data_IF_670410422381
#
_entry.id   IF_670410422381
#
_cell.length_a   1.000
_cell.length_b   1.000
_cell.length_c   1.000
_cell.angle_alpha   90.00
_cell.angle_beta   90.00
_cell.angle_gamma   90.00
#
_symmetry.space_group_name_H-M   'P 1'
#
loop_
_entity.id
_entity.type
_entity.pdbx_description
1 polymer ?
#
# COMPACT_ATOMS: atom_id res chain seq x y z
N UNK A 1 -13.06 -29.26 30.53
CA UNK A 1 -12.81 -27.69 30.59
C UNK A 1 -12.62 -27.34 29.05
N UNK A 2 -13.30 -26.55 28.29
CA UNK A 2 -13.25 -26.17 26.99
C UNK A 2 -12.32 -24.79 27.36
N UNK A 3 -10.45 -24.72 27.06
CA UNK A 3 -10.21 -23.69 27.02
C UNK A 3 -10.34 -22.78 25.87
N UNK A 4 -10.81 -22.13 25.68
CA UNK A 4 -10.89 -20.51 25.09
C UNK A 4 -9.81 -20.74 23.77
N UNK A 5 -10.42 -20.31 22.17
CA UNK A 5 -9.92 -20.03 21.33
C UNK A 5 -9.64 -18.50 21.67
N UNK A 6 -8.43 -17.89 21.98
CA UNK A 6 -7.78 -16.60 21.79
C UNK A 6 -7.75 -16.43 20.56
N UNK A 7 -8.74 -15.66 19.58
CA UNK A 7 -7.71 -15.25 18.37
C UNK A 7 -6.46 -13.80 18.63
N UNK A 8 -5.28 -14.52 17.90
CA UNK A 8 -4.23 -14.13 18.50
C UNK A 8 -4.15 -12.93 17.76
N UNK A 9 -4.38 -11.60 18.79
CA UNK A 9 -3.31 -10.49 18.33
C UNK A 9 -2.18 -10.64 17.69
N UNK A 10 -2.01 -10.37 16.37
CA UNK A 10 -0.88 -10.45 15.27
C UNK A 10 0.47 -9.83 16.28
N UNK A 11 1.45 -10.60 16.85
CA UNK A 11 2.12 -9.82 17.18
C UNK A 11 3.40 -9.58 16.27
N UNK A 12 4.19 -8.34 16.26
CA UNK A 12 4.70 -7.95 15.43
C UNK A 12 5.98 -8.79 16.14
N UNK A 13 7.40 -9.00 15.22
CA UNK A 13 8.16 -9.48 15.60
C UNK A 13 9.58 -8.01 15.93
N UNK A 14 10.34 -9.16 16.78
CA UNK A 14 11.20 -7.52 17.42
C UNK A 14 12.33 -6.86 16.13
N UNK A 15 12.42 -7.37 15.41
CA UNK A 15 13.26 -6.99 14.16
C UNK A 15 12.17 -6.20 13.14
N UNK A 16 10.52 -6.19 13.00
CA UNK A 16 10.09 -5.44 12.04
C UNK A 16 9.64 -4.16 13.05
N UNK A 17 9.67 -4.42 14.30
CA UNK A 17 9.46 -3.12 15.36
C UNK A 17 10.77 -1.93 15.65
N UNK A 18 12.12 -2.85 15.25
CA UNK A 18 13.40 -2.52 15.01
C UNK A 18 13.62 -1.45 13.73
N UNK A 19 13.26 -2.35 12.73
CA UNK A 19 12.68 -1.76 11.45
C UNK A 19 12.16 -0.66 11.23
N UNK A 20 10.75 -0.50 12.01
CA UNK A 20 9.64 0.47 12.03
C UNK A 20 10.26 1.65 12.68
N UNK A 21 11.56 1.49 13.25
CA UNK A 21 11.73 2.71 13.83
C UNK A 21 13.13 3.67 13.11
N UNK A 22 13.62 2.80 12.29
CA UNK A 22 14.55 3.70 11.40
C UNK A 22 13.59 3.63 10.03
N UNK A 23 12.72 2.99 9.83
CA UNK A 23 12.14 3.21 8.44
C UNK A 23 11.62 4.80 7.97
N UNK A 24 11.42 5.48 7.18
CA UNK A 24 11.27 6.84 6.74
C UNK A 24 11.64 7.20 7.64
N UNK A 25 13.10 7.26 8.41
CA UNK A 25 13.84 8.75 9.29
C UNK A 25 15.51 8.72 7.88
N UNK A 26 15.63 9.59 9.00
CA UNK A 26 17.36 10.18 8.35
C UNK A 26 18.39 9.26 8.82
N UNK A 27 18.23 8.41 9.70
CA UNK A 27 19.49 7.76 10.56
C UNK A 27 19.77 6.77 9.35
N UNK A 28 21.08 6.72 9.11
CA UNK A 28 21.70 6.10 8.36
C UNK A 28 20.69 6.02 6.71
N UNK A 29 20.29 6.88 6.73
CA UNK A 29 19.62 7.16 5.16
C UNK A 29 20.56 8.06 3.93
N UNK A 30 20.62 6.75 3.04
CA UNK A 30 21.83 7.30 2.07
C UNK A 30 21.45 7.25 0.51
N UNK A 31 19.79 7.37 0.62
CA UNK A 31 19.10 7.73 -0.83
C UNK A 31 17.36 8.62 -0.19
N UNK A 32 17.11 9.87 -1.04
CA UNK A 32 15.87 10.68 -0.59
C UNK A 32 14.81 10.40 -1.95
N UNK A 33 13.71 10.65 -1.79
CA UNK A 33 12.79 9.86 -3.00
C UNK A 33 12.16 11.55 -2.12
N UNK A 34 12.18 12.63 -3.82
CA UNK A 34 11.85 14.05 -4.10
C UNK A 34 10.30 13.59 -4.54
N UNK A 35 9.34 14.08 -3.81
CA UNK A 35 7.94 13.49 -4.11
C UNK A 35 7.54 15.36 -4.60
N UNK A 36 6.37 15.56 -5.50
CA UNK A 36 6.29 16.76 -5.77
C UNK A 36 4.70 16.57 -5.10
N UNK A 37 4.79 17.52 -4.16
CA UNK A 37 3.33 17.88 -3.12
C UNK A 37 2.51 18.37 -3.70
N UNK A 38 2.70 19.47 -4.52
CA UNK A 38 1.91 20.58 -5.19
C UNK A 38 2.28 21.71 -6.28
N UNK A 39 1.28 21.68 -7.21
CA UNK A 39 1.70 23.06 -8.01
C UNK A 39 2.92 23.97 -7.64
N UNK A 40 2.61 24.56 -6.60
CA UNK A 40 4.01 25.53 -6.27
C UNK A 40 5.38 24.74 -5.78
N UNK A 41 5.98 23.69 -6.10
CA UNK A 41 6.89 22.95 -6.38
C UNK A 41 7.22 22.92 -5.04
N UNK A 42 6.57 22.59 -4.00
CA UNK A 42 7.06 22.17 -2.75
C UNK A 42 7.13 20.19 -3.02
N UNK A 43 8.43 20.36 -2.39
CA UNK A 43 9.06 18.59 -2.56
C UNK A 43 8.91 18.12 -1.17
N UNK A 44 8.36 16.96 -0.70
CA UNK A 44 8.12 15.76 0.06
C UNK A 44 9.20 14.75 -0.13
N UNK A 45 10.27 15.27 1.07
CA UNK A 45 11.62 14.80 0.46
C UNK A 45 11.27 13.28 1.78
N UNK A 46 11.40 11.78 1.67
CA UNK A 46 11.20 10.76 2.17
C UNK A 46 12.67 9.99 2.24
N UNK A 47 13.15 9.89 3.28
CA UNK A 47 14.76 9.07 3.54
C UNK A 47 14.43 7.87 3.05
N UNK A 48 15.46 7.19 2.78
CA UNK A 48 15.27 5.59 2.63
C UNK A 48 16.92 5.02 2.58
N UNK A 49 17.02 4.03 2.51
CA UNK A 49 18.10 2.81 2.39
C UNK A 49 18.24 2.02 1.59
N UNK A 50 19.10 2.34 0.75
CA UNK A 50 19.36 1.74 -0.89
C UNK A 50 19.56 -0.05 -0.84
N UNK A 51 19.94 -0.26 0.62
CA UNK A 51 19.76 -1.30 1.29
C UNK A 51 18.89 -2.57 1.12
N UNK A 52 17.62 -1.86 1.62
CA UNK A 52 16.28 -2.40 1.55
C UNK A 52 15.39 -1.72 0.76
N UNK A 53 15.71 -1.06 -0.44
CA UNK A 53 15.31 -0.27 -1.78
C UNK A 53 15.70 -1.82 -2.66
N UNK A 54 16.77 -1.87 -2.73
CA UNK A 54 17.06 -3.14 -4.01
C UNK A 54 16.71 -4.74 -3.76
N UNK A 55 15.25 -4.89 -2.38
CA UNK A 55 14.46 -6.53 -2.14
C UNK A 55 13.64 -5.88 -3.45
N UNK A 56 13.34 -4.84 -3.48
CA UNK A 56 12.07 -4.37 -4.79
C UNK A 56 12.43 -4.48 -6.12
N UNK A 57 11.97 -5.42 -6.80
CA UNK A 57 12.34 -5.18 -8.56
C UNK A 57 12.49 -4.12 -9.03
N UNK A 58 11.83 -2.95 -8.77
CA UNK A 58 11.41 -1.63 -9.09
C UNK A 58 12.64 -0.93 -8.71
N UNK A 59 12.84 -1.16 -8.05
CA UNK A 59 14.13 0.03 -7.28
C UNK A 59 15.59 -0.76 -7.63
N UNK A 60 15.81 -2.08 -7.53
CA UNK A 60 17.19 -2.70 -7.36
C UNK A 60 17.29 -2.39 -9.13
N UNK A 61 16.40 -2.44 -10.10
CA UNK A 61 16.43 -1.71 -11.78
C UNK A 61 17.04 -0.31 -11.38
N UNK A 62 16.34 0.54 -11.11
CA UNK A 62 16.20 2.14 -10.87
C UNK A 62 18.08 2.36 -10.57
N UNK A 63 18.48 1.84 -9.13
CA UNK A 63 19.84 1.75 -8.73
C UNK A 63 20.68 1.10 -9.24
N UNK A 64 20.48 0.22 -10.51
CA UNK A 64 21.45 -0.63 -11.01
C UNK A 64 22.18 0.30 -12.25
N UNK A 65 21.90 1.52 -12.49
CA UNK A 65 22.71 2.44 -13.00
C UNK A 65 22.32 2.68 -14.49
N UNK A 66 20.73 2.91 -14.79
CA UNK A 66 20.12 3.15 -15.91
C UNK A 66 19.10 4.35 -15.57
N UNK A 67 19.48 4.63 -14.05
CA UNK A 67 18.65 6.13 -14.52
C UNK A 67 19.45 6.63 -13.96
N UNK A 68 19.92 7.77 -14.47
CA UNK A 68 21.11 9.17 -13.84
C UNK A 68 20.33 9.28 -12.58
N UNK A 69 21.45 8.63 -11.99
CA UNK A 69 21.81 9.55 -10.59
C UNK A 69 22.28 10.97 -10.49
N UNK A 70 21.53 11.62 -9.92
CA UNK A 70 21.90 12.86 -10.15
C UNK A 70 23.49 12.78 -9.47
N UNK A 71 24.37 13.76 -9.32
CA UNK A 71 25.60 13.84 -9.44
C UNK A 71 25.87 13.40 -7.25
N UNK A 72 26.74 12.33 -7.25
CA UNK A 72 27.45 12.00 -6.44
C UNK A 72 27.11 12.59 -4.97
N UNK A 73 26.55 13.89 -5.03
CA UNK A 73 26.44 14.90 -3.93
C UNK A 73 24.28 15.17 -4.12
N UNK A 74 24.06 14.73 -4.34
CA UNK A 74 22.58 14.27 -4.27
C UNK A 74 22.02 13.09 -4.77
N UNK A 75 21.84 12.69 -3.73
CA UNK A 75 21.16 10.99 -3.76
C UNK A 75 19.67 10.89 -3.38
N UNK A 76 19.06 12.52 -4.12
CA UNK A 76 17.94 11.98 -4.23
C UNK A 76 17.06 11.84 -5.60
N UNK A 77 16.22 10.74 -5.69
CA UNK A 77 15.36 10.34 -7.09
C UNK A 77 14.10 10.75 -6.80
N UNK A 78 14.48 11.65 -7.81
CA UNK A 78 12.73 11.97 -8.50
C UNK A 78 11.45 11.18 -8.67
N UNK A 79 10.32 11.40 -7.74
CA UNK A 79 9.15 10.26 -7.82
C UNK A 79 7.63 10.88 -8.89
N UNK A 80 8.34 12.04 -9.63
CA UNK A 80 7.73 13.28 -10.75
C UNK A 80 6.46 12.41 -11.20
N UNK A 81 6.89 11.24 -11.54
CA UNK A 81 6.28 10.51 -12.52
C UNK A 81 5.32 9.46 -12.01
N UNK A 82 5.68 9.33 -10.93
CA UNK A 82 4.71 8.38 -9.67
C UNK A 82 3.74 9.77 -9.56
N UNK A 83 3.65 10.23 -8.69
CA UNK A 83 3.02 11.53 -8.79
C UNK A 83 1.84 11.77 -9.78
N UNK A 84 2.77 12.09 -11.07
CA UNK A 84 2.11 12.87 -12.10
C UNK A 84 0.98 11.35 -12.93
N UNK A 85 1.34 10.27 -12.53
CA UNK A 85 0.17 8.75 -12.43
C UNK A 85 -0.53 9.29 -11.62
N UNK A 86 -1.17 10.51 -10.76
CA UNK A 86 -1.58 9.90 -9.54
C UNK A 86 -1.58 9.61 -8.46
N UNK A 87 -0.47 9.15 -8.22
CA UNK A 87 -0.04 8.12 -6.87
C UNK A 87 0.10 9.20 -5.60
N UNK A 88 -0.50 8.63 -4.42
CA UNK A 88 -0.87 9.24 -3.09
C UNK A 88 0.32 9.20 -2.46
N UNK A 89 1.50 9.81 -2.09
CA UNK A 89 2.61 9.88 -0.99
C UNK A 89 2.63 9.36 -0.04
N UNK A 90 1.30 9.22 0.62
CA UNK A 90 1.02 8.44 1.64
C UNK A 90 1.08 7.13 1.22
N UNK A 91 0.13 6.45 0.34
CA UNK A 91 0.69 5.71 -0.30
C UNK A 91 1.78 4.71 -0.37
N UNK A 92 2.38 5.91 -1.04
CA UNK A 92 3.93 4.93 -1.52
C UNK A 92 4.86 5.14 0.17
N UNK A 93 4.86 5.94 0.82
CA UNK A 93 5.36 5.86 2.58
C UNK A 93 4.74 4.62 2.98
N UNK A 94 3.63 4.14 2.65
CA UNK A 94 2.96 2.77 3.60
C UNK A 94 3.99 1.75 2.73
N UNK A 95 3.75 1.59 1.08
CA UNK A 95 4.18 0.59 0.38
C UNK A 95 6.08 0.40 1.10
N UNK A 96 6.55 1.87 1.10
CA UNK A 96 7.86 1.74 2.04
C UNK A 96 7.97 1.15 3.03
N UNK A 97 7.24 1.27 4.47
CA UNK A 97 6.87 0.62 5.59
C UNK A 97 6.68 -0.46 5.26
N UNK A 98 6.19 -1.12 4.41
CA UNK A 98 6.23 -2.70 4.27
C UNK A 98 7.36 -3.36 3.72
N UNK A 99 8.20 -2.82 2.97
CA UNK A 99 9.31 -3.09 2.49
C UNK A 99 10.51 -2.79 3.81
N UNK A 100 10.04 -2.17 4.54
CA UNK A 100 11.11 -2.64 6.15
C UNK A 100 10.54 -3.27 6.99
N UNK A 101 9.29 -3.68 7.24
CA UNK A 101 9.21 -4.52 7.83
C UNK A 101 8.06 -5.62 7.72
N UNK A 102 7.40 -5.92 6.40
CA UNK A 102 6.86 -6.76 6.33
C UNK A 102 5.75 -7.12 6.93
N UNK A 103 5.65 -6.29 7.91
CA UNK A 103 4.51 -6.35 8.75
C UNK A 103 3.02 -5.57 9.03
N UNK A 104 2.42 -6.87 8.69
CA UNK A 104 1.23 -6.10 8.54
C UNK A 104 0.03 -4.95 9.33
N UNK A 105 0.87 -5.35 11.08
CA UNK A 105 0.25 -4.50 12.21
C UNK A 105 1.03 -3.22 12.16
N UNK A 106 1.96 -3.05 12.05
CA UNK A 106 3.04 -2.15 11.21
C UNK A 106 2.48 -1.00 9.92
N UNK A 107 1.89 -1.38 9.01
CA UNK A 107 1.13 -1.33 7.91
C UNK A 107 -0.28 -0.42 8.37
N UNK A 108 -0.92 -1.54 9.11
CA UNK A 108 -2.26 -1.38 9.57
C UNK A 108 -2.42 -0.02 10.55
N UNK A 109 -1.17 0.37 11.47
CA UNK A 109 -1.00 1.63 12.11
C UNK A 109 -0.46 3.08 11.40
N UNK A 110 -0.17 2.35 10.02
CA UNK A 110 0.49 3.86 9.28
C UNK A 110 -0.81 4.22 8.18
N UNK A 111 -1.37 3.21 7.72
CA UNK A 111 -2.19 3.43 6.41
C UNK A 111 -3.52 3.58 6.87
N UNK A 112 -3.84 2.84 8.24
CA UNK A 112 -5.57 3.10 8.39
C UNK A 112 -6.02 3.80 9.66
N UNK A 113 -4.91 4.09 10.45
CA UNK A 113 -5.61 4.94 11.20
C UNK A 113 -5.70 6.58 11.39
N UNK A 114 -5.56 6.75 9.89
CA UNK A 114 -5.91 8.39 9.71
C UNK A 114 -7.61 8.67 9.10
N UNK A 115 -8.17 7.96 10.15
CA UNK A 115 -9.87 7.86 10.57
C UNK A 115 -11.07 7.19 10.89
N UNK A 116 -10.65 7.45 12.47
CA UNK A 116 -12.04 7.21 13.55
C UNK A 116 -12.19 8.22 14.41
N UNK A 117 -12.26 8.98 13.84
CA UNK A 117 -13.06 10.09 14.35
C UNK A 117 -14.41 10.84 13.72
N UNK A 118 -15.80 9.42 13.42
CA UNK A 118 -16.98 10.45 13.07
C UNK A 118 -18.00 9.68 12.14
N UNK A 119 -17.22 8.72 11.09
CA UNK A 119 -18.16 8.57 9.63
C UNK A 119 -18.94 7.23 10.24
N UNK A 120 -20.27 7.66 9.73
CA UNK A 120 -21.30 6.80 9.81
C UNK A 120 -20.77 5.18 9.09
N UNK A 121 -20.98 4.04 9.47
CA UNK A 121 -20.77 3.02 9.21
C UNK A 121 -20.66 2.31 7.62
N UNK A 122 -20.97 3.14 6.74
CA UNK A 122 -21.37 2.95 5.07
C UNK A 122 -19.71 3.79 4.77
N UNK A 123 -19.53 5.08 5.03
CA UNK A 123 -18.56 6.06 4.58
C UNK A 123 -16.75 5.34 4.91
N UNK A 124 -16.96 4.70 6.08
CA UNK A 124 -15.14 4.37 6.05
C UNK A 124 -15.18 3.09 5.34
N UNK A 125 -15.76 2.59 5.17
CA UNK A 125 -15.93 0.89 4.47
C UNK A 125 -15.14 1.50 3.06
N UNK A 126 -15.86 2.19 1.95
CA UNK A 126 -14.88 2.51 0.71
C UNK A 126 -14.09 3.51 1.10
N UNK A 127 -14.06 3.87 1.91
CA UNK A 127 -12.45 5.14 2.13
C UNK A 127 -11.20 3.82 2.23
N UNK A 128 -11.68 3.02 3.16
CA UNK A 128 -10.47 1.33 3.45
C UNK A 128 -10.75 1.26 1.94
N UNK A 129 -11.45 0.75 1.40
CA UNK A 129 -11.20 0.21 0.07
C UNK A 129 -10.33 0.74 -0.83
N UNK A 130 -10.61 2.34 -0.83
CA UNK A 130 -9.81 3.38 -1.57
C UNK A 130 -7.97 3.02 -1.47
N UNK A 131 -8.49 3.10 0.05
CA UNK A 131 -6.62 3.22 0.45
C UNK A 131 -6.03 1.62 -0.03
N UNK A 132 -6.69 0.61 -0.23
CA UNK A 132 -6.60 -0.76 -0.31
C UNK A 132 -5.92 -1.13 -1.52
N UNK A 133 -7.04 -0.31 -2.61
CA UNK A 133 -6.46 -0.04 -3.55
C UNK A 133 -5.63 0.68 -4.35
N UNK A 134 -5.43 1.88 -3.89
CA UNK A 134 -4.04 2.50 -4.22
C UNK A 134 -3.07 1.72 -3.85
N UNK A 135 -2.80 1.24 -2.43
CA UNK A 135 -1.72 0.00 -2.41
C UNK A 135 -1.42 -0.77 -3.03
N UNK A 136 -2.43 -1.69 -3.24
CA UNK A 136 -2.34 -3.10 -4.15
C UNK A 136 -2.06 -2.01 -5.80
N UNK A 137 -1.86 -1.11 -6.14
CA UNK A 137 -1.85 -0.82 -7.73
C UNK A 137 0.22 -0.15 -6.96
N UNK A 138 0.34 0.08 -6.27
CA UNK A 138 1.87 1.09 -5.51
C UNK A 138 2.50 -0.95 -5.24
N UNK A 139 2.03 -1.57 -4.57
CA UNK A 139 2.71 -3.01 -4.44
C UNK A 139 2.76 -3.55 -5.30
N UNK A 140 1.97 -3.50 -6.91
CA UNK A 140 2.10 -3.96 -8.27
C UNK A 140 3.56 -3.23 -9.08
N UNK A 141 3.16 -2.18 -8.75
CA UNK A 141 4.25 -1.45 -9.50
C UNK A 141 5.60 -1.04 -9.04
N UNK A 142 5.91 -1.65 -7.52
CA UNK A 142 6.74 -1.79 -7.20
C UNK A 142 7.34 -2.95 -7.44
N UNK A 143 7.11 -4.45 -7.72
CA UNK A 143 7.08 -5.37 -7.53
C UNK A 143 6.99 -6.24 -5.82
N UNK A 144 6.10 -6.12 -4.85
CA UNK A 144 6.02 -6.29 -4.03
C UNK A 144 5.19 -7.27 -3.65
N UNK A 145 4.92 -8.49 -4.36
CA UNK A 145 4.35 -9.50 -4.04
C UNK A 145 3.48 -9.83 -2.66
N UNK A 146 4.46 -10.00 -1.61
CA UNK A 146 4.28 -10.04 -0.20
C UNK A 146 3.19 -9.23 0.17
N UNK A 147 2.70 -7.76 -0.51
CA UNK A 147 1.69 -6.68 -0.27
C UNK A 147 0.88 -6.73 -1.15
N UNK A 148 1.07 -7.13 -2.07
CA UNK A 148 -0.21 -7.97 -3.40
C UNK A 148 -0.83 -8.84 -2.45
N UNK A 149 -0.62 -9.53 -2.16
CA UNK A 149 -1.05 -11.03 -1.57
C UNK A 149 -2.15 -10.47 -0.72
N UNK A 150 -1.52 -9.34 0.28
CA UNK A 150 -2.26 -8.62 1.34
C UNK A 150 -3.04 -8.16 1.26
N UNK A 151 -3.03 -7.26 0.44
CA UNK A 151 -3.63 -6.31 -0.01
C UNK A 151 -5.13 -6.97 -0.60
N UNK A 152 -4.68 -8.02 -1.87
CA UNK A 152 -5.86 -9.18 -2.48
C UNK A 152 -6.32 -9.73 -1.50
N UNK A 153 -6.13 -9.74 -0.05
CA UNK A 153 -6.95 -10.67 0.59
C UNK A 153 -7.58 -9.95 1.53
N UNK A 154 -7.31 -8.77 1.98
CA UNK A 154 -8.19 -7.35 2.51
C UNK A 154 -9.57 -7.30 1.28
N UNK A 155 -8.97 -6.84 0.23
CA UNK A 155 -10.13 -6.80 -0.80
C UNK A 155 -11.30 -7.59 -0.95
N UNK A 156 -10.99 -8.69 -0.79
CA UNK A 156 -11.13 -10.46 -0.98
C UNK A 156 -12.41 -10.17 0.25
N UNK A 157 -12.02 -10.19 1.44
CA UNK A 157 -12.71 -9.96 2.71
C UNK A 157 -13.69 -8.88 2.78
N UNK A 158 -13.35 -7.51 2.55
CA UNK A 158 -14.33 -6.10 2.11
C UNK A 158 -15.41 -6.46 1.13
N UNK A 159 -15.16 -7.02 0.15
CA UNK A 159 -15.85 -7.43 -1.36
C UNK A 159 -16.93 -8.60 -0.69
N UNK A 160 -16.61 -9.48 0.39
CA UNK A 160 -17.37 -10.74 0.64
C UNK A 160 -18.31 -10.30 1.79
N UNK A 161 -18.06 -9.08 2.58
CA UNK A 161 -18.75 -8.56 4.04
C UNK A 161 -19.30 -7.67 3.35
N UNK A 162 -19.04 -6.76 2.47
CA UNK A 162 -20.02 -5.60 1.65
C UNK A 162 -20.96 -6.12 1.50
N UNK A 163 -22.54 -5.21 1.42
CA UNK A 163 -23.32 -5.36 0.50
C UNK A 163 -23.33 -4.10 -0.46
N UNK A 164 -22.25 -3.07 -0.48
CA UNK A 164 -22.10 -2.17 -1.43
C UNK A 164 -21.66 -2.35 -2.80
N UNK A 165 -22.51 -2.20 -3.41
CA UNK A 165 -22.29 -2.34 -5.39
C UNK A 165 -21.05 -1.94 -5.31
N UNK A 166 -21.10 -0.61 -5.22
CA UNK A 166 -19.58 0.75 -5.22
C UNK A 166 -18.46 -0.30 -4.69
N UNK A 167 -18.26 -0.78 -3.54
CA UNK A 167 -17.12 -1.77 -3.34
C UNK A 167 -16.81 -2.65 -4.39
N UNK A 168 -17.78 -3.38 -4.70
CA UNK A 168 -17.32 -4.46 -5.57
C UNK A 168 -16.97 -3.70 -6.86
N UNK A 169 -17.63 -2.60 -7.48
CA UNK A 169 -17.28 -2.68 -9.49
C UNK A 169 -15.86 -1.68 -8.80
N UNK A 170 -15.32 -0.68 -7.81
CA UNK A 170 -14.12 -0.63 -7.84
C UNK A 170 -13.13 -1.72 -7.82
N UNK A 171 -13.85 -2.40 -6.79
CA UNK A 171 -12.32 -4.18 -6.83
C UNK A 171 -12.41 -4.56 -8.20
N UNK A 172 -13.42 -4.80 -9.09
CA UNK A 172 -13.99 -5.35 -9.84
C UNK A 172 -12.83 -4.77 -11.22
N UNK A 173 -12.81 -3.08 -11.35
CA UNK A 173 -11.85 -2.47 -12.53
C UNK A 173 -10.64 -2.71 -11.66
N UNK A 174 -9.95 -2.31 -10.50
CA UNK A 174 -8.54 -2.84 -10.32
C UNK A 174 -8.27 -4.57 -10.50
N UNK A 175 -9.00 -4.99 -10.28
CA UNK A 175 -8.80 -7.13 -10.49
C UNK A 175 -8.95 -7.03 -12.28
N UNK A 176 -9.79 -6.29 -13.12
CA UNK A 176 -9.61 -6.24 -13.88
C UNK A 176 -8.06 -5.63 -14.54
N UNK A 177 -7.99 -4.57 -14.40
CA UNK A 177 -6.57 -3.81 -14.89
C UNK A 177 -4.94 -4.19 -14.18
N UNK A 178 -5.57 -5.15 -13.11
CA UNK A 178 -4.36 -5.63 -12.57
C UNK A 178 -4.53 -7.46 -12.90
N UNK A 179 -5.10 -7.70 -13.32
CA UNK A 179 -5.52 -9.32 -14.27
C UNK A 179 -5.99 -10.37 -12.74
N UNK A 180 -5.99 -9.83 -12.27
CA UNK A 180 -6.67 -10.88 -11.28
C UNK A 180 -7.73 -11.42 -11.14
N UNK A 181 -7.94 -12.76 -11.56
CA UNK A 181 -8.60 -13.50 -12.20
C UNK A 181 -9.87 -13.57 -10.77
N UNK A 182 -9.31 -14.01 -9.72
CA UNK A 182 -10.22 -14.92 -8.67
C UNK A 182 -10.36 -13.54 -7.77
N UNK A 183 -10.03 -12.05 -7.91
CA UNK A 183 -11.19 -10.74 -7.06
C UNK A 183 -12.03 -10.84 -8.09
N UNK A 184 -11.69 -10.53 -9.67
CA UNK A 184 -12.59 -10.50 -10.55
C UNK A 184 -13.78 -11.13 -10.16
N UNK A 185 -13.36 -12.35 -10.36
CA UNK A 185 -14.76 -13.49 -10.37
C UNK A 185 -15.65 -13.16 -9.18
N UNK A 186 -14.82 -13.17 -8.03
CA UNK A 186 -15.64 -12.74 -6.52
C UNK A 186 -16.61 -11.58 -7.00
N UNK A 187 -15.65 -10.69 -7.28
CA UNK A 187 -16.77 -9.07 -7.78
C UNK A 187 -18.13 -9.65 -8.23
N UNK A 188 -17.59 -10.06 -9.99
CA UNK A 188 -19.02 -10.07 -10.62
C UNK A 188 -20.12 -11.19 -9.83
N UNK A 189 -19.67 -12.01 -8.74
CA UNK A 189 -20.13 -12.81 -8.56
C UNK A 189 -21.47 -12.31 -7.35
N UNK A 190 -20.64 -11.14 -6.50
CA UNK A 190 -21.40 -10.02 -5.69
C UNK A 190 -22.22 -8.95 -6.62
N UNK A 191 -21.76 -8.94 -7.97
CA UNK A 191 -22.17 -7.68 -8.12
C UNK A 191 -23.62 -8.64 -8.59
N UNK A 192 -23.66 -9.37 -9.45
CA UNK A 192 -24.86 -9.87 -9.98
C UNK A 192 -25.77 -10.12 -8.60
N UNK A 193 -25.22 -11.05 -7.64
CA UNK A 193 -26.16 -11.23 -6.64
C UNK A 193 -27.34 -9.83 -6.08
N UNK A 194 -25.91 -8.57 -5.68
CA UNK A 194 -26.85 -7.37 -5.99
C UNK A 194 -27.98 -7.15 -6.26
N UNK A 195 -27.43 -6.93 -7.77
CA UNK A 195 -28.77 -6.94 -9.25
C UNK A 195 -29.69 -7.59 -9.15
N UNK A 196 -29.83 -9.23 -8.27
CA UNK A 196 -30.81 -10.07 -8.24
C UNK A 196 -31.82 -9.44 -6.59
N UNK A 197 -31.79 -8.85 -6.10
CA UNK A 197 -32.34 -8.53 -4.86
C UNK A 197 -32.71 -7.26 -4.60
N UNK A 198 -32.52 -6.39 -5.61
CA UNK A 198 -33.28 -5.12 -5.65
C UNK A 198 -34.70 -4.87 -6.94
#
# INVERSE_FOLDING_TARGET
>A
MRTGRHCGRLVTSTFAQDMASVALTAEFADTWFDWPADDDGLVVKIPAHRVVLCEAPYFASMLSGRFREASRDDASLSMAGMAADGMDVYVFQAALQWMYTGSRVELDAMAFDQGTEGTRKGGWLMVLCGIVVELLVMANMLGLDGLVSVCTSILSKLVATSKSSDVSSVCFEVAESLNMQRLKTQCEVMLRAVNTTA
#
